data_IF_570859366982
#
_entry.id   IF_570859366982
#
_cell.length_a   1.000
_cell.length_b   1.000
_cell.length_c   1.000
_cell.angle_alpha   90.00
_cell.angle_beta   90.00
_cell.angle_gamma   90.00
#
_symmetry.space_group_name_H-M   'P 1'
#
loop_
_entity.id
_entity.type
_entity.pdbx_description
1 polymer ?
#
# COMPACT_ATOMS: atom_id res chain seq x y z
N UNK A 1 14.13 -13.16 3.03
CA UNK A 1 13.10 -12.55 3.38
C UNK A 1 12.20 -11.73 3.38
N UNK A 2 13.05 -10.68 4.23
CA UNK A 2 12.97 -9.09 4.50
C UNK A 2 12.20 -8.31 2.84
N UNK A 3 13.02 -8.74 1.61
CA UNK A 3 12.70 -8.37 0.41
C UNK A 3 11.08 -8.78 -0.16
N UNK A 4 11.25 -10.42 0.40
CA UNK A 4 9.91 -10.98 -0.36
C UNK A 4 8.55 -10.57 0.60
N UNK A 5 8.81 -9.93 1.42
CA UNK A 5 7.65 -9.22 2.24
C UNK A 5 7.31 -7.74 2.08
N UNK A 6 8.62 -7.33 1.58
CA UNK A 6 8.04 -5.51 1.10
C UNK A 6 7.63 -6.00 -0.51
N UNK A 7 7.86 -6.92 -1.32
CA UNK A 7 7.40 -6.97 -2.78
C UNK A 7 5.85 -8.09 -2.78
N UNK A 8 5.80 -8.34 -1.88
CA UNK A 8 4.53 -8.93 -0.95
C UNK A 8 3.21 -7.42 -1.36
N UNK A 9 3.63 -6.76 -0.05
CA UNK A 9 3.25 -5.21 0.14
C UNK A 9 3.31 -4.49 -1.26
N UNK A 10 4.18 -4.29 -2.26
CA UNK A 10 3.93 -3.87 -3.21
C UNK A 10 3.26 -4.07 -4.19
N UNK A 11 3.11 -5.42 -4.61
CA UNK A 11 1.90 -6.11 -5.48
C UNK A 11 0.39 -5.82 -4.89
N UNK A 12 0.14 -5.79 -3.38
CA UNK A 12 -1.23 -5.66 -2.96
C UNK A 12 -1.74 -4.81 -2.92
N UNK A 13 -0.66 -4.00 -2.89
CA UNK A 13 -1.45 -1.81 -2.60
C UNK A 13 -1.63 -2.11 -3.94
N UNK A 14 -0.87 -1.88 -5.19
CA UNK A 14 -1.02 -1.71 -6.52
C UNK A 14 -2.09 -2.57 -7.21
N UNK A 15 -2.17 -3.83 -6.86
CA UNK A 15 -3.68 -4.94 -6.96
C UNK A 15 -4.99 -3.75 -6.30
N UNK A 16 -4.88 -3.63 -5.17
CA UNK A 16 -5.68 -2.37 -4.54
C UNK A 16 -5.79 -1.55 -5.17
N UNK A 17 -5.33 -0.77 -5.42
CA UNK A 17 -5.48 0.56 -6.30
C UNK A 17 -5.97 0.54 -7.49
N UNK A 18 -5.41 -0.35 -8.58
CA UNK A 18 -5.88 -0.99 -9.34
C UNK A 18 -7.53 -1.17 -9.24
N UNK A 19 -7.67 -2.49 -8.50
CA UNK A 19 -8.66 -2.61 -8.50
C UNK A 19 -10.16 -1.84 -7.87
N UNK A 20 -9.63 -1.09 -7.07
CA UNK A 20 -10.44 0.38 -6.80
C UNK A 20 -11.35 1.32 -7.46
N UNK A 21 -10.47 1.96 -8.67
CA UNK A 21 -10.21 2.92 -9.58
C UNK A 21 -10.80 1.98 -10.83
N UNK A 22 -10.72 0.97 -10.72
CA UNK A 22 -11.76 0.10 -12.13
C UNK A 22 -13.01 -0.69 -11.66
N UNK A 23 -13.57 -0.84 -10.74
CA UNK A 23 -14.79 -1.58 -10.12
C UNK A 23 -15.44 -0.73 -9.33
N UNK A 24 -14.94 0.95 -8.76
CA UNK A 24 -15.94 1.52 -7.70
C UNK A 24 -15.76 3.11 -8.22
N UNK A 25 -17.19 3.89 -8.14
CA UNK A 25 -17.51 5.45 -8.73
C UNK A 25 -17.26 5.61 -7.16
N UNK A 26 -17.89 7.17 -7.64
CA UNK A 26 -17.79 7.87 -6.24
C UNK A 26 -18.55 7.36 -5.25
N UNK A 27 -18.50 7.46 -4.23
CA UNK A 27 -19.43 7.46 -3.02
C UNK A 27 -20.17 6.12 -2.91
N UNK A 28 -19.38 4.74 -3.77
CA UNK A 28 -19.87 3.55 -3.56
C UNK A 28 -18.84 2.71 -2.46
N UNK A 29 -19.80 2.25 -1.50
CA UNK A 29 -19.14 1.18 -0.75
C UNK A 29 -18.30 0.14 -1.21
N UNK A 30 -17.24 0.52 -1.18
CA UNK A 30 -15.76 -0.36 -1.18
C UNK A 30 -15.67 -1.39 -0.37
N UNK A 31 -16.09 -2.44 -1.52
CA UNK A 31 -15.62 -3.89 -0.33
C UNK A 31 -14.28 -3.85 -0.10
N UNK A 32 -14.44 -4.34 1.38
CA UNK A 32 -14.00 -5.17 2.42
C UNK A 32 -12.63 -3.76 2.85
N UNK A 33 -13.47 -2.65 2.58
CA UNK A 33 -12.60 -1.05 2.64
C UNK A 33 -11.71 -1.36 3.98
N UNK A 34 -12.59 -1.99 5.02
CA UNK A 34 -11.44 -1.84 6.51
C UNK A 34 -10.48 -2.81 6.40
N UNK A 35 -10.46 -3.61 5.64
CA UNK A 35 -9.27 -4.37 5.64
C UNK A 35 -8.14 -3.75 4.35
N UNK A 36 -8.51 -3.39 3.76
CA UNK A 36 -7.87 -2.59 2.58
C UNK A 36 -6.91 -1.31 3.05
N UNK A 37 -7.59 -0.57 4.25
CA UNK A 37 -6.96 0.33 4.87
C UNK A 37 -6.51 -0.06 6.06
N UNK A 38 -6.38 -1.12 6.54
CA UNK A 38 -5.65 -1.82 7.97
C UNK A 38 -4.27 -2.23 6.78
N UNK A 39 -4.95 -3.38 5.63
CA UNK A 39 -2.71 -3.43 4.57
C UNK A 39 -2.14 -2.18 4.20
N UNK A 40 -2.88 -0.81 4.05
CA UNK A 40 -2.02 -0.04 3.65
C UNK A 40 -1.76 1.43 4.88
N UNK A 41 -1.92 0.93 5.69
CA UNK A 41 -1.50 1.18 6.78
C UNK A 41 -0.37 0.74 7.59
N UNK A 42 -0.41 -1.01 7.76
CA UNK A 42 0.47 -2.10 7.86
C UNK A 42 1.82 -1.92 7.05
N UNK A 43 1.64 -1.69 5.92
CA UNK A 43 2.15 -1.79 4.53
C UNK A 43 3.14 -0.59 4.59
N UNK A 44 2.62 0.66 4.97
CA UNK A 44 3.46 1.68 4.93
C UNK A 44 4.04 1.73 6.05
N UNK A 45 3.79 1.69 7.35
CA UNK A 45 4.56 1.44 8.69
C UNK A 45 5.71 0.61 8.48
N UNK A 46 5.76 -0.85 8.35
CA UNK A 46 6.56 -1.56 8.06
C UNK A 46 7.56 -0.92 7.00
N UNK A 47 7.47 -0.22 6.06
CA UNK A 47 8.00 0.34 5.28
C UNK A 47 9.27 1.31 6.20
N UNK A 48 8.52 2.15 6.45
CA UNK A 48 9.18 3.30 7.17
C UNK A 48 9.99 2.82 8.62
N UNK A 49 9.91 1.64 8.88
CA UNK A 49 10.56 1.11 9.78
C UNK A 49 11.77 0.23 9.51
N UNK A 50 11.47 -0.57 8.37
CA UNK A 50 12.74 -1.00 7.14
C UNK A 50 13.94 0.47 6.71
N UNK A 51 13.53 1.19 6.61
CA UNK A 51 13.95 2.27 6.25
C UNK A 51 14.83 3.23 7.91
N UNK A 52 14.40 3.14 9.29
CA UNK A 52 14.59 3.59 10.51
C UNK A 52 15.48 2.86 10.93
N UNK A 53 15.49 1.54 10.48
CA UNK A 53 16.22 0.22 10.95
C UNK A 53 17.80 0.34 10.28
N UNK A 54 17.83 0.89 9.05
CA UNK A 54 19.22 0.82 8.46
C UNK A 54 19.81 -0.42 7.49
N UNK A 55 17.84 -1.08 6.94
CA UNK A 55 18.08 -2.58 6.55
C UNK A 55 19.05 -2.28 5.43
N UNK A 56 19.48 -3.52 4.52
CA UNK A 56 20.12 -3.97 3.31
C UNK A 56 19.64 -2.64 2.34
N UNK A 57 20.78 -2.19 1.11
CA UNK A 57 20.37 -1.69 0.53
C UNK A 57 18.72 -1.45 -0.27
N UNK A 58 19.04 -3.35 -0.92
CA UNK A 58 17.69 -3.48 -1.39
C UNK A 58 16.36 -3.43 -1.09
N UNK A 59 16.68 -3.50 0.15
CA UNK A 59 15.05 -3.76 1.14
C UNK A 59 14.81 -2.05 1.45
N UNK A 60 15.66 -1.18 1.44
CA UNK A 60 15.31 0.29 2.11
C UNK A 60 14.87 0.79 0.08
N UNK A 61 15.16 0.42 -0.77
CA UNK A 61 14.70 0.78 -1.86
C UNK A 61 13.46 0.39 -2.38
N UNK A 62 12.91 -1.00 -1.80
CA UNK A 62 11.84 -1.50 -2.19
C UNK A 62 10.82 -0.78 -1.24
N UNK A 63 11.43 -0.16 -0.18
CA UNK A 63 10.34 0.03 0.98
C UNK A 63 10.06 1.25 0.95
N UNK A 64 11.00 2.15 0.07
CA UNK A 64 10.65 3.58 -0.52
C UNK A 64 9.64 3.34 -1.44
N UNK A 65 9.56 2.55 -2.79
CA UNK A 65 8.72 2.31 -3.55
C UNK A 65 7.17 1.95 -2.84
N UNK A 66 7.74 0.87 -1.90
CA UNK A 66 6.13 0.47 -1.63
C UNK A 66 5.48 1.62 -0.81
N UNK A 67 6.32 2.61 -0.61
CA UNK A 67 5.46 3.76 0.46
C UNK A 67 4.95 4.74 -0.69
N UNK A 68 5.65 4.79 -1.90
CA UNK A 68 4.96 5.06 -3.05
C UNK A 68 3.44 4.63 -3.35
N UNK A 69 3.88 3.49 -3.77
CA UNK A 69 2.66 2.81 -4.01
C UNK A 69 1.52 2.62 -2.88
N UNK A 70 1.26 2.38 -1.69
CA UNK A 70 0.81 2.71 -0.81
C UNK A 70 0.51 4.05 -0.60
N UNK A 71 0.68 5.20 -0.48
CA UNK A 71 0.47 6.26 -0.72
C UNK A 71 -0.69 6.27 -2.08
N UNK A 72 -0.14 6.07 -2.91
CA UNK A 72 -1.61 6.04 -4.02
C UNK A 72 -2.81 4.96 -3.87
N UNK A 73 -2.39 4.09 -3.18
CA UNK A 73 -3.92 3.23 -2.40
C UNK A 73 -4.75 4.35 -1.40
N UNK A 74 -3.84 4.56 -0.72
CA UNK A 74 -4.28 5.04 -0.02
C UNK A 74 -5.32 6.31 -0.75
N UNK A 75 -4.39 6.85 -1.56
CA UNK A 75 -5.55 8.09 -2.55
C UNK A 75 -6.41 7.96 -3.15
N UNK A 76 -6.19 6.69 -4.02
CA UNK A 76 -7.67 5.87 -4.82
C UNK A 76 -8.71 5.91 -3.44
N UNK A 77 -8.21 5.10 -2.21
CA UNK A 77 -9.30 5.43 -1.13
C UNK A 77 -9.95 6.13 -1.21
N UNK A 78 -9.36 7.48 -0.87
CA UNK A 78 -9.64 8.88 -0.93
C UNK A 78 -10.66 9.38 -1.34
N UNK A 79 -10.12 9.39 -2.80
CA UNK A 79 -10.80 9.73 -3.74
C UNK A 79 -12.59 9.25 -4.53
N UNK A 80 -12.65 7.77 -4.10
CA UNK A 80 -13.45 7.12 -4.36
C UNK A 80 -14.64 7.10 -3.27
N UNK A 81 -14.15 7.73 -2.05
CA UNK A 81 -14.60 8.01 -0.52
C UNK A 81 -15.16 8.93 -0.65
N UNK A 82 -14.37 9.98 -0.14
CA UNK A 82 -14.42 11.09 0.63
C UNK A 82 -14.13 12.47 -0.68
#
# INVERSE_FOLDING_TARGET
MKNLFVIFFIIFNAWNAFDIYMNYAHDEIISLLSIRIMVFVISFVLSVIYIIVKSPKSTVILSIINIIVALIHGYTILVTYL
#
